data_IF_405626431707
#
_entry.id   IF_405626431707
#
_cell.length_a   1.000
_cell.length_b   1.000
_cell.length_c   1.000
_cell.angle_alpha   90.00
_cell.angle_beta   90.00
_cell.angle_gamma   90.00
#
_symmetry.space_group_name_H-M   'P 1'
#
loop_
_entity.id
_entity.type
_entity.pdbx_description
1 polymer ?
#
# COMPACT_ATOMS: atom_id res chain seq x y z
N UNK A 1 -6.03 11.25 -26.86
CA UNK A 1 -7.29 11.04 -26.25
C UNK A 1 -7.53 11.43 -25.02
N UNK A 2 -8.20 12.40 -24.67
CA UNK A 2 -8.22 12.42 -22.92
C UNK A 2 -9.34 11.25 -22.22
N UNK A 3 -10.17 10.73 -23.34
CA UNK A 3 -11.36 9.94 -22.38
C UNK A 3 -11.07 8.65 -24.01
N UNK A 4 -10.22 7.69 -24.08
CA UNK A 4 -10.76 6.71 -25.20
C UNK A 4 -11.40 6.01 -25.20
N UNK A 5 -12.22 5.98 -23.97
CA UNK A 5 -13.51 4.50 -23.72
C UNK A 5 -14.75 5.53 -24.29
N UNK A 6 -14.96 6.77 -24.36
CA UNK A 6 -16.06 7.74 -24.60
C UNK A 6 -16.22 7.54 -25.90
N UNK A 7 -17.47 6.72 -26.36
CA UNK A 7 -17.82 6.53 -27.83
C UNK A 7 -19.25 7.02 -28.24
N UNK A 8 -19.88 6.90 -29.49
CA UNK A 8 -21.33 7.93 -29.34
C UNK A 8 -21.70 6.47 -28.83
N UNK A 9 -21.71 5.38 -28.93
CA UNK A 9 -22.66 4.40 -28.93
C UNK A 9 -22.48 3.92 -26.87
N UNK A 10 -21.15 4.05 -26.64
CA UNK A 10 -21.80 4.68 -25.14
C UNK A 10 -22.31 5.30 -24.17
N UNK A 11 -22.23 6.45 -24.92
CA UNK A 11 -22.90 7.60 -24.38
C UNK A 11 -24.44 7.25 -25.22
N UNK A 12 -24.63 6.86 -26.15
CA UNK A 12 -26.04 6.67 -26.27
C UNK A 12 -26.91 5.56 -25.67
N UNK A 13 -26.10 4.78 -25.11
CA UNK A 13 -26.54 3.26 -24.36
C UNK A 13 -26.57 4.14 -23.33
N UNK A 14 -25.81 4.90 -22.31
CA UNK A 14 -26.14 5.88 -21.11
C UNK A 14 -27.39 6.80 -20.63
N UNK A 15 -27.35 7.49 -21.83
CA UNK A 15 -28.70 8.17 -22.11
C UNK A 15 -30.02 7.43 -22.38
N UNK A 16 -29.81 6.28 -23.12
CA UNK A 16 -31.23 5.23 -23.17
C UNK A 16 -31.43 4.71 -21.46
N UNK A 17 -30.20 4.53 -20.96
CA UNK A 17 -30.11 3.95 -19.57
C UNK A 17 -31.41 4.81 -18.54
N UNK A 18 -30.65 6.18 -19.03
CA UNK A 18 -31.34 6.90 -17.83
C UNK A 18 -32.27 8.29 -18.45
N UNK A 19 -33.28 7.82 -19.08
CA UNK A 19 -33.99 9.17 -19.59
C UNK A 19 -34.39 10.05 -18.83
N UNK A 20 -33.83 11.42 -19.06
CA UNK A 20 -34.36 12.80 -18.60
C UNK A 20 -33.25 13.29 -18.04
N UNK A 21 -32.37 12.82 -17.38
CA UNK A 21 -30.89 12.66 -16.50
C UNK A 21 -29.95 12.91 -17.27
N UNK A 22 -28.92 14.43 -16.48
CA UNK A 22 -27.56 14.48 -17.23
C UNK A 22 -26.90 13.64 -17.18
N UNK A 23 -26.41 12.97 -17.94
CA UNK A 23 -25.24 11.77 -18.23
C UNK A 23 -23.78 12.29 -18.26
N UNK A 24 -22.82 11.63 -17.19
CA UNK A 24 -21.81 13.02 -17.81
C UNK A 24 -20.15 11.70 -18.65
N UNK A 25 -20.76 12.77 -19.62
CA UNK A 25 -19.61 12.20 -20.97
C UNK A 25 -17.96 12.14 -20.50
N UNK A 26 -17.24 12.83 -20.15
CA UNK A 26 -16.14 12.53 -19.66
C UNK A 26 -15.60 13.80 -17.83
N UNK A 27 -14.96 13.10 -17.45
CA UNK A 27 -14.22 13.94 -16.28
C UNK A 27 -12.65 15.05 -16.54
N UNK A 28 -12.80 15.84 -16.32
CA UNK A 28 -11.63 16.66 -16.93
C UNK A 28 -10.89 17.49 -15.51
N UNK A 29 -9.37 17.40 -15.83
CA UNK A 29 -9.12 18.42 -14.50
C UNK A 29 -8.77 20.16 -15.24
N UNK A 30 -9.21 20.70 -14.02
CA UNK A 30 -9.10 21.90 -14.59
C UNK A 30 -8.21 22.54 -15.90
N UNK A 31 -6.78 22.50 -15.62
CA UNK A 31 -5.77 22.52 -16.93
C UNK A 31 -6.14 21.72 -18.05
N UNK A 32 -6.91 20.67 -18.24
CA UNK A 32 -7.10 19.86 -19.46
C UNK A 32 -8.22 20.16 -19.89
N UNK A 33 -9.45 21.08 -19.19
CA UNK A 33 -10.37 21.67 -19.62
C UNK A 33 -10.09 22.96 -19.91
N UNK A 34 -9.26 23.38 -19.81
CA UNK A 34 -8.86 24.95 -20.63
C UNK A 34 -8.32 24.71 -21.81
N UNK A 35 -7.83 24.03 -21.97
CA UNK A 35 -7.45 23.50 -23.51
C UNK A 35 -8.24 23.40 -24.08
N UNK A 36 -9.67 22.98 -24.08
CA UNK A 36 -10.35 22.19 -24.52
C UNK A 36 -11.85 22.43 -25.02
N UNK A 37 -11.61 24.21 -23.74
CA UNK A 37 -12.65 24.82 -23.47
C UNK A 37 -13.50 25.47 -25.40
N UNK A 38 -12.89 25.68 -26.22
CA UNK A 38 -13.58 25.92 -27.44
C UNK A 38 -14.16 24.62 -27.69
N UNK A 39 -13.86 23.58 -27.73
CA UNK A 39 -14.51 22.49 -28.28
C UNK A 39 -16.02 21.74 -27.65
N UNK A 40 -16.02 22.49 -26.83
CA UNK A 40 -17.60 21.81 -25.99
C UNK A 40 -18.47 22.65 -26.25
N UNK A 41 -19.03 23.78 -27.20
CA UNK A 41 -20.34 24.66 -27.57
C UNK A 41 -20.49 23.54 -28.29
N UNK A 42 -21.20 22.43 -27.75
CA UNK A 42 -22.12 21.50 -28.17
C UNK A 42 -23.21 21.68 -27.73
N UNK A 43 -24.82 21.71 -28.52
CA UNK A 43 -25.22 21.52 -28.01
C UNK A 43 -25.94 20.61 -26.99
N UNK A 44 -26.72 20.61 -25.93
CA UNK A 44 -26.78 19.99 -24.77
C UNK A 44 -25.71 19.46 -23.85
N UNK A 45 -24.79 20.03 -24.46
CA UNK A 45 -23.67 19.41 -23.44
C UNK A 45 -23.46 20.47 -21.96
N UNK A 46 -23.59 20.16 -20.64
CA UNK A 46 -22.89 21.28 -19.73
C UNK A 46 -21.81 20.89 -19.15
N UNK A 47 -21.31 21.91 -18.78
CA UNK A 47 -19.97 21.81 -17.84
C UNK A 47 -20.51 22.09 -16.68
N UNK A 48 -20.10 21.00 -16.02
CA UNK A 48 -20.42 21.68 -14.45
C UNK A 48 -19.01 21.14 -13.43
N UNK A 49 -18.64 22.56 -12.94
CA UNK A 49 -17.45 22.32 -12.47
C UNK A 49 -17.61 21.68 -10.77
N UNK A 50 -16.96 21.23 -10.49
CA UNK A 50 -17.32 20.54 -9.03
C UNK A 50 -15.54 19.98 -8.36
N UNK A 51 -15.14 20.69 -7.18
CA UNK A 51 -14.13 20.72 -6.52
C UNK A 51 -14.12 19.08 -6.29
N UNK A 52 -12.56 18.35 -6.31
CA UNK A 52 -12.48 17.28 -5.85
C UNK A 52 -11.16 17.08 -5.81
N UNK A 53 -10.85 16.60 -5.04
CA UNK A 53 -9.43 16.38 -4.45
C UNK A 53 -8.61 15.20 -4.87
N UNK A 54 -7.73 15.75 -5.74
CA UNK A 54 -7.10 14.85 -7.18
C UNK A 54 -5.19 14.79 -6.99
N UNK A 55 -4.70 14.15 -7.57
CA UNK A 55 -3.21 14.17 -7.39
C UNK A 55 -2.49 15.08 -8.20
N UNK A 56 -1.63 15.86 -8.19
CA UNK A 56 -0.97 16.82 -8.75
C UNK A 56 -0.36 16.16 -10.14
N UNK A 57 0.25 15.18 -9.43
CA UNK A 57 1.27 13.97 -10.77
C UNK A 57 0.26 13.12 -11.12
N UNK A 58 -0.30 12.80 -12.85
CA UNK A 58 -1.37 12.15 -13.45
C UNK A 58 -0.62 10.57 -13.16
N UNK A 59 0.47 10.67 -12.82
CA UNK A 59 1.24 9.01 -12.85
C UNK A 59 1.48 8.53 -11.54
N UNK A 60 1.33 9.37 -10.73
CA UNK A 60 0.61 9.11 -9.39
C UNK A 60 -0.42 7.97 -9.21
N UNK A 61 -0.66 7.05 -9.25
CA UNK A 61 -1.43 5.84 -8.93
C UNK A 61 -1.48 5.15 -7.75
N UNK A 62 -1.48 4.76 -6.90
CA UNK A 62 -1.06 4.93 -5.45
C UNK A 62 -2.56 4.02 -4.63
N UNK A 63 -2.30 2.86 -3.96
CA UNK A 63 -3.39 2.31 -3.08
C UNK A 63 -3.34 3.55 -1.76
N UNK A 64 -2.57 4.22 -1.53
CA UNK A 64 -2.48 5.02 -0.41
C UNK A 64 -3.23 6.23 -0.29
N UNK A 65 -3.41 6.97 -1.42
CA UNK A 65 -4.29 7.90 -2.11
C UNK A 65 -5.94 7.68 -1.55
N UNK A 66 -6.71 7.08 -1.79
CA UNK A 66 -8.21 7.09 -0.95
C UNK A 66 -8.08 6.97 0.57
N UNK A 67 -7.00 6.05 1.03
CA UNK A 67 -6.52 6.68 2.92
C UNK A 67 -6.35 7.91 2.93
N UNK A 68 -5.66 8.66 2.60
CA UNK A 68 -5.51 9.84 2.63
C UNK A 68 -6.24 10.96 2.03
N UNK A 69 -7.67 10.44 1.22
CA UNK A 69 -8.42 11.03 1.34
C UNK A 69 -9.43 11.34 2.44
N UNK A 70 -9.20 9.99 2.88
CA UNK A 70 -10.35 9.49 4.34
C UNK A 70 -9.37 10.20 5.70
N UNK A 71 -8.48 10.68 5.45
CA UNK A 71 -7.48 11.45 6.74
C UNK A 71 -8.13 12.91 6.08
N UNK A 72 -8.03 13.50 5.02
CA UNK A 72 -8.70 14.35 4.53
C UNK A 72 -9.91 15.17 5.00
N UNK A 73 -10.76 14.41 4.54
CA UNK A 73 -12.03 14.05 5.05
C UNK A 73 -12.43 14.38 6.42
N UNK A 74 -12.10 13.37 7.14
CA UNK A 74 -12.07 13.62 8.61
C UNK A 74 -11.50 14.69 8.67
N UNK A 75 -10.13 15.41 8.73
CA UNK A 75 -9.74 16.86 9.20
C UNK A 75 -10.75 17.81 8.80
N UNK A 76 -11.55 17.82 7.40
CA UNK A 76 -12.82 18.41 6.82
C UNK A 76 -13.77 18.60 7.91
N UNK A 77 -14.14 17.28 8.31
CA UNK A 77 -15.70 17.21 9.20
C UNK A 77 -15.07 17.69 10.46
N UNK A 78 -13.86 17.42 11.25
CA UNK A 78 -13.98 17.95 12.52
C UNK A 78 -13.57 19.63 12.62
N UNK A 79 -12.97 20.05 11.91
CA UNK A 79 -13.11 21.51 11.63
C UNK A 79 -14.35 22.04 10.64
N UNK A 80 -15.17 21.50 10.45
CA UNK A 80 -16.04 21.79 9.45
C UNK A 80 -16.80 22.79 10.72
N UNK A 81 -17.37 23.92 9.65
CA UNK A 81 -18.77 25.16 10.51
C UNK A 81 -20.00 24.25 10.45
N UNK A 82 -20.52 25.10 11.09
CA UNK A 82 -22.48 24.89 10.84
C UNK A 82 -23.57 26.36 10.49
N UNK A 83 -24.30 26.01 10.20
CA UNK A 83 -25.33 27.32 9.70
C UNK A 83 -26.61 26.74 9.63
N UNK A 84 -27.90 27.32 10.07
CA UNK A 84 -29.07 27.34 10.19
C UNK A 84 -29.49 28.17 8.91
N UNK A 85 -30.36 27.73 7.98
CA UNK A 85 -31.03 28.26 7.11
C UNK A 85 -32.27 28.13 7.13
N UNK A 86 -33.14 29.31 6.97
CA UNK A 86 -34.32 28.84 6.56
C UNK A 86 -34.67 28.89 5.21
N UNK A 87 -35.22 27.65 4.82
CA UNK A 87 -35.72 27.38 3.64
C UNK A 87 -37.64 28.30 2.87
N UNK A 88 -37.08 28.86 2.33
CA UNK A 88 -38.52 29.69 1.85
C UNK A 88 -39.04 28.27 0.26
N UNK A 89 -40.77 28.62 0.08
CA UNK A 89 -41.32 27.66 -0.56
C UNK A 89 -40.65 27.67 -1.95
N UNK A 90 -39.86 28.41 -2.28
CA UNK A 90 -38.70 28.65 -3.31
C UNK A 90 -38.09 27.92 -3.27
N UNK A 91 -37.41 27.37 -2.65
CA UNK A 91 -36.00 26.73 -2.62
C UNK A 91 -34.82 27.41 -2.43
N UNK A 92 -35.01 28.54 -1.69
CA UNK A 92 -33.72 29.83 -1.38
C UNK A 92 -33.25 29.21 -0.08
N UNK A 93 -32.65 29.12 0.47
CA UNK A 93 -31.98 28.91 1.68
C UNK A 93 -31.51 30.55 2.16
N UNK A 94 -32.23 31.06 3.23
CA UNK A 94 -31.72 32.38 4.25
C UNK A 94 -30.89 31.83 5.65
N UNK A 95 -29.23 32.08 5.35
CA UNK A 95 -28.84 31.64 6.97
C UNK A 95 -29.25 32.59 7.68
N UNK A 96 -30.08 32.43 8.76
CA UNK A 96 -30.60 32.46 10.00
C UNK A 96 -28.97 33.02 11.23
N UNK A 97 -28.21 31.72 11.24
CA UNK A 97 -27.23 31.53 12.06
C UNK A 97 -26.02 30.95 11.57
N UNK A 98 -25.05 30.86 12.22
CA UNK A 98 -24.05 29.60 11.88
C UNK A 98 -22.52 30.18 12.25
N UNK A 99 -21.87 29.41 12.29
CA UNK A 99 -19.99 29.46 12.72
C UNK A 99 -19.38 28.75 11.44
N UNK A 100 -18.59 29.57 10.95
CA UNK A 100 -17.52 29.44 10.14
C UNK A 100 -16.82 28.27 10.57
N UNK A 101 -16.41 27.04 10.52
CA UNK A 101 -15.25 26.12 11.17
C UNK A 101 -14.09 27.09 10.25
N UNK A 102 -13.03 26.38 11.20
CA UNK A 102 -11.57 27.06 10.53
C UNK A 102 -11.19 25.95 9.22
N UNK A 103 -10.09 26.58 8.60
CA UNK A 103 -9.78 26.19 7.47
C UNK A 103 -9.04 24.59 8.17
N UNK A 104 -9.60 23.33 7.54
CA UNK A 104 -8.76 22.19 7.69
C UNK A 104 -7.03 22.63 7.30
N UNK A 105 -6.70 21.44 8.40
CA UNK A 105 -4.76 21.67 8.26
C UNK A 105 -4.74 21.10 6.77
N UNK A 106 -3.24 21.17 6.64
CA UNK A 106 -2.77 20.42 5.62
C UNK A 106 -2.30 18.86 5.38
N UNK A 107 -2.31 17.72 5.48
CA UNK A 107 -2.30 16.53 5.39
C UNK A 107 -0.84 16.46 4.73
N UNK A 108 -0.32 16.39 5.49
CA UNK A 108 1.41 16.08 5.20
C UNK A 108 1.69 14.61 4.79
N UNK A 109 1.39 13.72 3.54
CA UNK A 109 1.57 12.57 3.66
C UNK A 109 3.43 12.28 3.15
N UNK A 110 3.37 10.70 4.01
CA UNK A 110 4.80 10.50 4.27
C UNK A 110 5.15 9.65 2.94
N UNK A 111 4.38 9.76 2.19
CA UNK A 111 4.13 9.13 0.14
C UNK A 111 5.46 9.74 -0.27
N UNK A 112 6.31 9.64 -0.81
CA UNK A 112 7.48 10.31 -1.22
C UNK A 112 7.24 10.05 -2.80
N UNK A 113 6.99 11.21 -3.93
CA UNK A 113 6.74 11.18 -5.19
C UNK A 113 7.75 10.46 -5.87
N UNK A 114 8.58 10.93 -5.58
CA UNK A 114 10.10 9.81 -6.18
C UNK A 114 10.10 8.62 -6.11
N UNK A 115 10.22 8.29 -5.05
CA UNK A 115 10.13 6.80 -4.77
C UNK A 115 8.60 6.46 -5.49
N UNK A 116 7.63 6.62 -4.85
CA UNK A 116 6.32 6.48 -5.82
C UNK A 116 6.31 5.99 -6.98
N UNK A 117 6.79 6.81 -8.10
CA UNK A 117 7.08 6.91 -9.62
C UNK A 117 7.90 5.66 -9.76
N UNK A 118 8.84 5.29 -8.66
CA UNK A 118 9.78 4.58 -9.56
C UNK A 118 9.52 3.16 -9.00
N UNK A 119 8.60 2.99 -8.12
CA UNK A 119 7.74 1.75 -7.60
C UNK A 119 6.55 1.37 -9.09
N UNK A 120 6.01 2.66 -9.12
CA UNK A 120 5.36 2.16 -10.41
C UNK A 120 5.87 1.88 -11.75
N UNK A 121 6.74 2.36 -12.69
CA UNK A 121 7.64 1.78 -13.21
C UNK A 121 8.11 0.43 -12.68
N UNK A 122 8.51 0.08 -11.60
CA UNK A 122 8.97 -1.25 -11.66
C UNK A 122 8.01 -2.35 -11.80
N UNK A 123 6.92 -2.08 -10.75
CA UNK A 123 5.94 -2.41 -10.87
C UNK A 123 4.94 -3.13 -12.06
N UNK A 124 5.37 -2.11 -13.20
CA UNK A 124 4.88 -2.30 -14.82
C UNK A 124 6.08 -3.51 -15.28
N UNK A 125 6.66 -3.42 -15.19
CA UNK A 125 8.16 -4.21 -15.56
C UNK A 125 7.57 -6.04 -15.31
N UNK A 126 6.65 -6.00 -14.96
CA UNK A 126 6.01 -7.26 -14.51
C UNK A 126 4.89 -7.87 -15.51
N UNK A 127 4.64 -8.95 -15.92
CA UNK A 127 3.60 -9.51 -16.59
C UNK A 127 2.13 -10.43 -15.88
N UNK A 128 2.55 -10.19 -14.79
CA UNK A 128 1.62 -10.94 -13.82
C UNK A 128 1.79 -9.91 -12.62
N UNK A 129 0.67 -10.06 -11.89
CA UNK A 129 0.07 -9.29 -10.89
C UNK A 129 1.47 -8.90 -9.39
N UNK A 130 1.96 -8.14 -9.45
CA UNK A 130 2.86 -7.51 -8.80
C UNK A 130 2.39 -6.50 -7.82
N UNK A 131 3.21 -6.56 -6.61
CA UNK A 131 3.10 -5.24 -5.78
C UNK A 131 4.52 -4.88 -5.17
N UNK A 132 5.11 -3.00 -4.78
CA UNK A 132 6.24 -3.04 -3.73
C UNK A 132 5.56 -1.85 -2.95
N UNK A 133 6.17 -2.19 -1.67
CA UNK A 133 6.21 -1.17 -0.56
C UNK A 133 7.35 -0.74 -0.36
N UNK A 134 7.19 0.47 0.13
CA UNK A 134 8.32 1.07 0.98
C UNK A 134 8.40 1.69 2.29
N UNK A 135 9.02 1.69 3.14
CA UNK A 135 9.30 2.06 4.54
C UNK A 135 10.09 2.53 4.69
N UNK A 136 10.84 4.00 5.54
CA UNK A 136 11.91 4.45 6.16
C UNK A 136 11.71 3.49 7.15
N UNK A 137 13.17 2.84 7.85
CA UNK A 137 13.60 2.39 8.53
C UNK A 137 13.38 3.43 10.24
N UNK A 138 13.71 4.31 9.77
CA UNK A 138 13.87 5.78 11.04
C UNK A 138 12.93 5.78 11.76
N UNK A 139 11.52 5.98 11.10
CA UNK A 139 10.14 6.71 11.97
C UNK A 139 9.38 6.14 11.29
N UNK A 140 9.37 4.89 10.44
CA UNK A 140 8.25 4.16 10.02
C UNK A 140 7.16 4.85 8.98
N UNK A 141 7.38 6.02 7.89
CA UNK A 141 6.63 6.45 6.78
C UNK A 141 6.81 5.32 5.80
N UNK A 142 5.56 5.53 5.31
CA UNK A 142 5.08 4.73 4.13
C UNK A 142 5.44 5.40 2.93
N UNK A 143 6.80 5.43 2.35
CA UNK A 143 7.19 6.55 1.42
C UNK A 143 6.79 5.77 -0.03
N UNK A 144 6.28 4.78 0.02
CA UNK A 144 5.76 3.97 -1.49
C UNK A 144 4.89 3.21 -1.39
N UNK A 145 3.47 2.27 -2.32
CA UNK A 145 3.28 1.47 -2.40
C UNK A 145 2.76 1.74 -3.93
N UNK A 146 3.06 0.24 -4.75
CA UNK A 146 2.76 0.60 -5.91
C UNK A 146 1.91 -0.63 -6.23
N UNK A 147 1.37 -1.03 -7.20
CA UNK A 147 0.82 -2.45 -7.72
C UNK A 147 0.18 -2.33 -9.48
N UNK A 148 0.82 -3.26 -10.25
CA UNK A 148 0.51 -3.03 -11.41
C UNK A 148 -1.00 -3.31 -11.74
N UNK A 149 -1.41 -3.27 -13.17
CA UNK A 149 -3.08 -3.62 -13.46
C UNK A 149 -3.51 -4.83 -12.87
N UNK A 150 -2.72 -6.15 -13.42
CA UNK A 150 -2.63 -7.04 -12.94
C UNK A 150 -3.32 -7.33 -11.31
N UNK A 151 -2.54 -6.64 -10.58
CA UNK A 151 -2.80 -6.74 -9.25
C UNK A 151 -3.88 -5.88 -8.88
N UNK A 152 -3.92 -5.27 -9.64
CA UNK A 152 -5.32 -4.02 -9.14
C UNK A 152 -6.57 -4.86 -9.36
N UNK A 153 -6.53 -5.68 -10.29
CA UNK A 153 -7.90 -6.04 -10.27
C UNK A 153 -8.60 -7.58 -9.00
N UNK A 154 -7.08 -7.49 -8.52
CA UNK A 154 -7.33 -8.46 -7.09
C UNK A 154 -7.45 -8.09 -6.03
N UNK A 155 -7.65 -6.42 -6.08
CA UNK A 155 -7.76 -5.72 -4.89
C UNK A 155 -6.18 -4.96 -4.46
N UNK A 156 -6.22 -4.41 -3.14
CA UNK A 156 -5.13 -4.05 -2.64
C UNK A 156 -4.03 -5.00 -2.03
N UNK A 157 -3.35 -5.78 -2.99
CA UNK A 157 -2.49 -6.67 -2.89
C UNK A 157 -1.10 -6.35 -2.21
N UNK A 158 -0.88 -4.79 -1.89
CA UNK A 158 0.45 -4.10 -1.19
C UNK A 158 0.19 -4.35 0.21
N UNK A 159 -1.08 -4.42 0.45
CA UNK A 159 -1.79 -3.98 2.11
C UNK A 159 -2.71 -4.96 2.33
N UNK A 160 -3.61 -5.66 1.59
CA UNK A 160 -4.42 -6.54 2.67
C UNK A 160 -4.40 -8.34 1.61
N UNK A 161 -3.25 -8.40 0.90
CA UNK A 161 -3.80 -9.63 -0.38
C UNK A 161 -2.52 -10.38 0.35
N UNK A 162 -3.30 -11.20 1.72
CA UNK A 162 -2.05 -12.51 1.86
C UNK A 162 -1.98 -13.38 0.89
N UNK A 163 -0.36 -13.59 1.32
CA UNK A 163 -0.11 -14.71 0.07
C UNK A 163 0.77 -15.43 0.61
N UNK A 164 0.90 -17.07 0.43
CA UNK A 164 1.66 -17.80 0.94
C UNK A 164 3.13 -17.70 1.62
N UNK A 165 3.65 -17.57 2.62
CA UNK A 165 5.13 -16.96 2.74
C UNK A 165 5.99 -17.68 2.15
N UNK A 166 6.14 -19.00 2.03
CA UNK A 166 6.83 -19.83 1.82
C UNK A 166 8.58 -19.61 2.45
N UNK A 167 9.57 -19.71 1.85
CA UNK A 167 10.58 -19.19 1.72
C UNK A 167 10.93 -17.76 2.29
N UNK A 168 9.96 -16.97 2.50
CA UNK A 168 10.01 -15.99 2.66
C UNK A 168 10.32 -15.18 4.24
N UNK A 169 9.86 -16.36 4.91
CA UNK A 169 10.35 -16.69 6.32
C UNK A 169 11.54 -16.90 6.86
N UNK A 170 11.87 -17.39 6.00
CA UNK A 170 13.24 -18.04 6.64
C UNK A 170 14.53 -17.13 7.82
N UNK A 171 14.03 -15.95 7.41
CA UNK A 171 14.95 -15.25 8.19
C UNK A 171 14.16 -15.09 10.19
N UNK A 172 13.08 -15.09 9.68
CA UNK A 172 11.86 -15.01 10.80
C UNK A 172 12.03 -16.43 11.66
N UNK A 173 12.31 -17.79 11.03
CA UNK A 173 12.69 -18.98 11.13
C UNK A 173 14.18 -19.10 11.95
N UNK A 174 15.23 -18.39 11.29
CA UNK A 174 16.38 -18.54 11.68
C UNK A 174 16.80 -17.44 13.05
N UNK A 175 15.98 -16.55 12.82
CA UNK A 175 15.98 -15.44 14.02
C UNK A 175 15.15 -16.02 15.59
N UNK A 176 14.28 -17.05 15.07
CA UNK A 176 13.47 -17.60 16.48
C UNK A 176 13.93 -19.01 16.89
N UNK A 177 14.94 -19.94 15.59
CA UNK A 177 15.43 -20.54 16.28
C UNK A 177 16.97 -20.23 17.25
N UNK A 178 17.71 -19.03 16.58
CA UNK A 178 18.32 -18.69 17.78
C UNK A 178 18.03 -18.20 19.36
N UNK A 179 16.68 -17.32 19.22
CA UNK A 179 16.24 -16.71 20.28
C UNK A 179 15.58 -18.34 21.04
N UNK A 180 15.14 -18.96 20.82
CA UNK A 180 14.96 -21.06 21.23
C UNK A 180 16.05 -21.42 21.47
N UNK A 181 16.81 -21.26 20.98
CA UNK A 181 18.20 -22.58 21.13
C UNK A 181 17.93 -23.92 20.52
N UNK A 182 16.98 -24.06 19.00
CA UNK A 182 16.26 -24.64 18.54
C UNK A 182 17.11 -25.18 17.34
N UNK A 183 17.37 -26.02 16.22
CA UNK A 183 17.51 -25.78 14.97
C UNK A 183 16.25 -25.18 14.06
N UNK A 184 16.30 -24.44 13.36
CA UNK A 184 15.41 -23.96 12.47
C UNK A 184 14.34 -24.99 11.47
N UNK A 185 14.72 -25.96 11.42
CA UNK A 185 13.89 -26.55 11.58
C UNK A 185 12.39 -27.11 12.59
N UNK A 186 13.23 -27.37 13.60
CA UNK A 186 12.09 -27.17 15.17
C UNK A 186 11.60 -26.64 15.55
N UNK A 187 11.63 -24.99 15.20
CA UNK A 187 11.02 -24.04 15.22
C UNK A 187 9.62 -23.83 15.61
N UNK A 188 8.65 -24.44 16.17
CA UNK A 188 7.20 -24.25 16.42
C UNK A 188 6.77 -23.10 15.35
N UNK A 189 5.02 -23.21 15.31
CA UNK A 189 4.14 -22.13 14.90
C UNK A 189 3.85 -20.79 15.40
N UNK A 190 3.74 -21.61 17.41
CA UNK A 190 3.79 -20.44 18.25
C UNK A 190 5.20 -19.52 18.62
N UNK A 191 6.47 -20.31 18.22
CA UNK A 191 7.86 -19.54 18.42
C UNK A 191 8.03 -18.69 17.08
N UNK A 192 7.66 -18.89 16.03
CA UNK A 192 7.76 -17.99 14.74
C UNK A 192 6.61 -17.05 14.93
N UNK A 193 5.37 -16.88 15.53
CA UNK A 193 4.76 -16.28 15.70
C UNK A 193 4.84 -15.04 16.35
N UNK A 194 5.58 -15.12 17.58
CA UNK A 194 6.14 -14.46 18.40
C UNK A 194 7.17 -13.67 18.24
N UNK A 195 8.56 -14.78 17.55
CA UNK A 195 9.49 -13.67 16.74
C UNK A 195 8.51 -12.83 15.66
N UNK A 196 7.52 -13.41 14.89
CA UNK A 196 7.61 -12.43 13.73
C UNK A 196 6.68 -11.48 14.30
N UNK A 197 5.95 -11.33 15.39
CA UNK A 197 5.38 -9.96 15.92
C UNK A 197 6.48 -8.89 16.53
N UNK A 198 7.89 -9.56 16.89
CA UNK A 198 9.22 -8.63 17.10
C UNK A 198 9.31 -8.32 16.09
N UNK A 199 8.54 -8.82 14.56
CA UNK A 199 9.92 -8.26 13.18
C UNK A 199 8.28 -7.51 12.79
N UNK A 200 7.29 -7.24 13.38
CA UNK A 200 6.40 -6.39 12.97
C UNK A 200 5.20 -7.31 12.22
N UNK A 201 5.46 -8.66 12.26
CA UNK A 201 4.38 -9.26 11.28
C UNK A 201 3.09 -9.75 12.32
N UNK A 202 1.93 -10.31 11.54
CA UNK A 202 1.14 -10.42 12.70
C UNK A 202 0.63 -9.15 13.43
N UNK A 203 1.57 -8.35 13.42
CA UNK A 203 1.05 -7.32 14.39
C UNK A 203 -0.29 -6.11 13.99
N UNK A 204 -1.21 -6.30 14.84
CA UNK A 204 -2.58 -5.44 14.29
C UNK A 204 -2.17 -3.81 14.09
N UNK A 205 -1.71 -2.81 13.48
CA UNK A 205 -1.53 -1.93 13.20
C UNK A 205 -2.90 -1.21 12.89
N UNK A 206 -2.76 -0.38 13.48
CA UNK A 206 -4.31 1.14 13.07
C UNK A 206 -3.57 2.31 12.80
N UNK A 207 -3.77 2.29 11.38
CA UNK A 207 -3.01 3.81 10.39
C UNK A 207 -4.76 4.22 10.01
N UNK A 208 -5.32 5.32 10.43
CA UNK A 208 -6.55 5.97 9.79
C UNK A 208 -6.55 5.77 8.57
N UNK A 209 -7.58 5.30 8.14
CA UNK A 209 -8.37 5.22 6.77
C UNK A 209 -7.66 4.20 5.43
N UNK A 210 -6.95 3.61 6.51
CA UNK A 210 -5.40 2.08 5.55
C UNK A 210 -6.27 0.82 6.17
N UNK A 211 -6.72 0.49 5.88
CA UNK A 211 -6.97 -1.23 6.22
C UNK A 211 -5.56 -2.07 5.58
N UNK A 212 -4.91 -2.83 6.48
CA UNK A 212 -3.98 -2.92 5.96
C UNK A 212 -3.88 -4.83 7.22
N UNK A 213 -2.46 -5.75 6.47
CA UNK A 213 -2.70 -6.75 7.14
C UNK A 213 -1.15 -6.98 7.24
N UNK A 214 -0.03 -7.82 8.36
CA UNK A 214 0.82 -8.08 7.86
C UNK A 214 1.17 -9.29 7.64
N UNK A 215 0.56 -10.36 8.43
CA UNK A 215 0.89 -11.68 8.26
C UNK A 215 -0.51 -12.42 9.00
N UNK A 216 -0.87 -13.75 8.79
CA UNK A 216 -0.93 -14.76 9.42
C UNK A 216 -0.01 -15.67 9.72
N UNK A 217 0.32 -16.06 11.11
CA UNK A 217 1.94 -16.77 11.27
C UNK A 217 1.09 -17.81 11.69
N UNK A 218 0.15 -18.11 12.40
CA UNK A 218 -0.85 -19.64 12.92
C UNK A 218 -2.34 -19.27 13.23
N UNK A 219 -3.01 -20.14 12.74
CA UNK A 219 -4.41 -20.32 12.00
C UNK A 219 -5.22 -20.28 13.21
N UNK A 220 -4.63 -20.66 15.08
CA UNK A 220 -5.28 -20.56 16.18
C UNK A 220 -5.14 -19.71 17.13
N UNK A 221 -4.85 -18.35 17.42
CA UNK A 221 -5.32 -17.32 18.78
C UNK A 221 -6.68 -17.66 18.52
N UNK A 222 -6.68 -17.85 20.10
CA UNK A 222 -8.48 -16.91 20.56
C UNK A 222 -8.51 -15.76 20.26
N UNK A 223 -9.23 -15.26 19.82
CA UNK A 223 -9.59 -14.12 20.07
C UNK A 223 -9.93 -13.34 18.20
N UNK A 224 -8.91 -13.69 17.26
CA UNK A 224 -9.55 -12.99 16.33
C UNK A 224 -10.64 -13.68 15.46
N UNK A 225 -11.70 -12.75 14.98
CA UNK A 225 -12.81 -13.49 14.70
C UNK A 225 -12.67 -14.24 13.29
N UNK A 226 -13.22 -15.98 13.83
CA UNK A 226 -13.41 -16.03 13.08
C UNK A 226 -14.45 -16.22 11.21
N UNK A 227 -14.57 -15.17 11.50
CA UNK A 227 -15.77 -14.82 10.37
C UNK A 227 -15.02 -14.55 8.96
N UNK A 228 -13.38 -14.32 8.67
CA UNK A 228 -12.82 -13.64 8.52
C UNK A 228 -11.99 -14.93 7.54
N UNK A 229 -12.19 -16.37 8.03
CA UNK A 229 -10.83 -17.58 7.55
C UNK A 229 -12.06 -17.97 6.60
N UNK A 230 -13.70 -17.55 6.21
CA UNK A 230 -14.10 -18.30 5.56
C UNK A 230 -14.08 -17.83 3.93
N UNK A 231 -13.40 -16.45 3.69
CA UNK A 231 -13.78 -16.04 2.08
C UNK A 231 -12.58 -16.33 1.43
N UNK A 232 -11.75 -16.65 2.21
CA UNK A 232 -9.99 -16.59 1.13
C UNK A 232 -10.17 -18.42 1.28
N UNK A 233 -10.87 -19.21 1.18
CA UNK A 233 -10.15 -20.78 1.19
C UNK A 233 -10.19 -21.44 0.52
N UNK A 234 -10.48 -20.72 -1.36
CA UNK A 234 -10.81 -21.39 -1.91
C UNK A 234 -9.58 -21.43 -2.93
N UNK A 235 -8.27 -22.14 -2.42
CA UNK A 235 -7.94 -23.31 -3.44
C UNK A 235 -7.22 -24.32 -2.50
N UNK A 236 -8.00 -25.35 -3.22
CA UNK A 236 -7.46 -27.20 -2.93
C UNK A 236 -5.97 -26.81 -2.67
N UNK A 237 -5.26 -27.23 -1.24
CA UNK A 237 -4.26 -28.05 -1.08
C UNK A 237 -4.10 -28.33 0.54
N UNK A 238 -3.42 -29.21 0.82
CA UNK A 238 -2.81 -29.32 1.98
C UNK A 238 -2.34 -28.51 2.88
N UNK A 239 -2.30 -26.87 2.78
CA UNK A 239 -1.53 -25.66 2.62
C UNK A 239 -2.28 -25.08 3.21
N UNK A 240 -3.52 -25.27 3.89
CA UNK A 240 -4.28 -24.11 4.84
C UNK A 240 -4.11 -24.07 6.08
N UNK A 241 -2.84 -24.22 6.44
CA UNK A 241 -2.09 -23.76 7.67
C UNK A 241 -0.91 -23.07 7.45
N UNK A 242 -0.73 -22.63 6.18
CA UNK A 242 0.91 -22.37 5.82
C UNK A 242 0.83 -20.68 6.42
N UNK A 243 1.63 -19.91 6.99
CA UNK A 243 1.69 -18.45 7.19
C UNK A 243 2.02 -17.78 6.01
N UNK A 244 1.09 -16.89 6.10
CA UNK A 244 0.56 -15.94 4.90
C UNK A 244 1.23 -14.67 5.29
N UNK A 245 1.91 -13.67 4.42
CA UNK A 245 2.21 -12.69 4.88
C UNK A 245 1.60 -11.60 3.56
N UNK A 246 2.09 -10.13 3.53
CA UNK A 246 1.74 -9.25 2.36
C UNK A 246 2.61 -8.66 2.31
N UNK A 247 2.73 -8.08 1.35
CA UNK A 247 4.17 -7.16 0.77
C UNK A 247 4.60 -6.29 1.73
N UNK A 248 3.18 -5.44 2.30
CA UNK A 248 3.17 -4.00 3.47
C UNK A 248 4.06 -5.41 4.89
N UNK A 249 3.55 -6.08 4.89
CA UNK A 249 4.24 -7.18 6.06
C UNK A 249 5.79 -7.15 5.98
N UNK A 250 6.31 -7.88 4.88
CA UNK A 250 7.75 -7.64 4.74
C UNK A 250 8.12 -6.89 4.83
N UNK A 251 7.87 -5.60 3.96
CA UNK A 251 8.53 -4.28 4.42
C UNK A 251 8.86 -3.79 5.12
N UNK A 252 7.70 -4.12 6.45
CA UNK A 252 7.80 -3.94 7.52
C UNK A 252 8.79 -4.83 8.30
N UNK A 253 9.02 -6.25 7.80
CA UNK A 253 10.11 -7.06 8.36
C UNK A 253 11.79 -6.56 8.64
N UNK A 254 11.70 -5.96 6.61
CA UNK A 254 12.75 -5.67 6.56
C UNK A 254 13.44 -4.43 7.22
N UNK A 255 12.30 -3.18 7.39
CA UNK A 255 12.71 -2.28 8.24
C UNK A 255 13.04 -2.28 9.92
N UNK A 256 12.24 -3.39 10.48
CA UNK A 256 12.46 -4.30 11.66
C UNK A 256 13.93 -4.35 11.70
N UNK A 257 14.45 -5.36 10.63
CA UNK A 257 15.98 -5.68 10.38
C UNK A 257 16.84 -4.83 10.34
N UNK A 258 16.61 -3.59 9.42
CA UNK A 258 17.31 -2.59 9.34
C UNK A 258 17.75 -1.80 10.51
N UNK A 259 16.17 -1.54 11.27
CA UNK A 259 16.77 -0.77 12.59
C UNK A 259 17.01 -0.98 13.72
N UNK A 260 16.32 -2.48 13.86
CA UNK A 260 16.52 -3.45 14.78
C UNK A 260 15.55 -3.30 15.75
N UNK A 261 14.18 -3.19 15.87
CA UNK A 261 13.20 -3.08 16.09
C UNK A 261 11.89 -2.91 15.08
N UNK A 262 10.54 -2.94 15.38
CA UNK A 262 9.63 -2.96 14.28
C UNK A 262 9.27 -1.58 14.12
N UNK A 263 9.11 -0.57 13.15
CA UNK A 263 8.78 1.00 13.50
C UNK A 263 7.18 0.72 13.83
N UNK A 264 6.61 2.05 13.93
CA UNK A 264 5.60 1.99 14.22
C UNK A 264 4.99 2.76 12.68
N UNK A 265 4.11 2.09 11.51
CA UNK A 265 3.80 2.55 10.72
C UNK A 265 3.48 4.21 10.52
N UNK A 266 3.53 4.76 9.47
CA UNK A 266 2.89 6.54 9.53
C UNK A 266 2.63 6.77 7.61
N UNK A 267 1.31 7.25 7.69
CA UNK A 267 0.76 7.77 6.24
C UNK A 267 1.00 9.09 6.52
N UNK A 268 0.58 9.72 7.55
CA UNK A 268 0.86 11.20 7.66
C UNK A 268 1.68 11.37 8.61
N UNK A 269 2.53 12.44 8.46
CA UNK A 269 3.71 12.90 9.36
C UNK A 269 3.19 13.64 10.48
N UNK A 270 3.66 13.04 11.79
CA UNK A 270 3.36 13.41 13.01
C UNK A 270 2.29 12.43 13.33
N UNK A 271 1.70 11.36 12.79
CA UNK A 271 0.61 10.36 12.93
C UNK A 271 1.02 9.03 13.30
N UNK A 272 1.84 8.49 13.49
CA UNK A 272 2.37 6.77 13.79
C UNK A 272 1.01 6.34 13.96
N UNK A 273 0.87 4.93 13.37
CA UNK A 273 -0.01 4.23 14.06
C UNK A 273 -0.05 3.45 15.26
N UNK A 274 -1.36 3.47 16.34
CA UNK A 274 -1.17 2.43 17.33
C UNK A 274 -1.05 1.40 16.94
N UNK A 275 -0.35 0.06 17.40
CA UNK A 275 -0.60 -1.27 17.32
C UNK A 275 -1.36 -2.14 18.82
N UNK A 276 -1.84 -3.03 18.71
CA UNK A 276 -2.41 -3.98 19.56
C UNK A 276 -1.41 -4.84 20.22
N UNK A 277 -0.46 -4.84 19.98
CA UNK A 277 0.89 -5.22 20.53
C UNK A 277 2.16 -4.20 20.28
N UNK A 278 2.53 -3.90 21.47
CA UNK A 278 3.98 -3.27 21.09
C UNK A 278 5.20 -4.07 20.68
N UNK A 279 5.95 -4.07 19.70
CA UNK A 279 6.67 -4.33 19.09
C UNK A 279 8.11 -4.89 20.15
N UNK A 280 7.93 -6.02 20.68
CA UNK A 280 9.73 -6.04 21.47
C UNK A 280 10.78 -6.42 20.41
N UNK A 281 11.69 -5.67 20.54
CA UNK A 281 13.20 -5.79 20.28
C UNK A 281 13.76 -7.16 19.99
N UNK A 282 14.34 -7.50 19.38
CA UNK A 282 15.10 -9.03 19.02
C UNK A 282 16.52 -8.47 19.91
N UNK A 283 16.61 -10.16 20.17
CA UNK A 283 18.16 -9.34 21.13
C UNK A 283 19.23 -8.73 19.92
N UNK A 284 20.14 -7.89 20.44
CA UNK A 284 20.92 -7.64 19.35
C UNK A 284 22.29 -8.52 19.07
N UNK A 285 22.28 -9.36 19.26
CA UNK A 285 23.05 -10.20 18.08
C UNK A 285 22.48 -11.45 17.99
N UNK A 286 21.24 -11.56 17.91
CA UNK A 286 20.37 -12.23 16.89
C UNK A 286 19.95 -11.09 15.25
N UNK A 287 19.64 -9.40 15.59
CA UNK A 287 19.32 -9.01 14.68
C UNK A 287 20.44 -8.45 14.05
N UNK A 288 22.07 -8.74 14.57
CA UNK A 288 23.20 -8.29 13.63
C UNK A 288 22.84 -9.80 12.60
N UNK A 289 22.70 -10.45 13.28
CA UNK A 289 23.42 -12.25 12.65
C UNK A 289 22.33 -12.20 11.15
N UNK A 290 20.84 -11.29 11.82
CA UNK A 290 20.10 -11.38 10.41
C UNK A 290 20.38 -10.65 9.56
N UNK A 291 21.31 -9.40 9.84
CA UNK A 291 21.86 -8.04 8.94
C UNK A 291 22.82 -9.10 8.19
N UNK A 292 23.81 -9.49 8.53
CA UNK A 292 25.14 -10.21 7.96
C UNK A 292 24.19 -11.42 6.80
N UNK A 293 23.11 -11.95 7.57
CA UNK A 293 22.49 -12.85 6.63
C UNK A 293 22.36 -12.61 5.07
N UNK A 294 21.48 -11.49 5.48
CA UNK A 294 20.72 -10.50 4.20
C UNK A 294 21.83 -9.99 3.42
N UNK A 295 23.02 -9.73 3.92
CA UNK A 295 24.09 -9.22 2.80
C UNK A 295 25.08 -10.06 2.21
N UNK A 296 24.92 -11.30 2.83
CA UNK A 296 25.56 -12.31 2.58
C UNK A 296 24.86 -13.00 1.07
N UNK A 297 23.56 -13.12 1.76
CA UNK A 297 22.41 -13.38 0.91
C UNK A 297 21.83 -13.31 -0.63
N UNK A 298 21.37 -11.61 -0.11
CA UNK A 298 20.95 -10.89 -1.73
C UNK A 298 21.28 -9.64 -1.88
N UNK A 299 22.49 -9.40 -2.20
CA UNK A 299 23.11 -8.28 -2.89
C UNK A 299 22.83 -8.20 -3.88
N UNK A 300 21.90 -7.13 -5.15
CA UNK A 300 21.87 -7.11 -6.58
C UNK A 300 23.29 -5.66 -7.01
N UNK A 301 23.49 -6.49 -7.73
CA UNK A 301 24.72 -6.07 -8.57
C UNK A 301 24.38 -4.35 -8.74
N UNK A 302 25.55 -3.82 -8.84
CA UNK A 302 25.43 -1.85 -8.75
C UNK A 302 25.09 -1.70 -7.14
N UNK A 303 24.92 -2.66 -6.04
CA UNK A 303 24.28 -1.81 -4.54
C UNK A 303 24.73 -2.61 -4.29
N UNK A 304 26.27 -2.50 -3.49
CA UNK A 304 27.06 -3.38 -2.55
C UNK A 304 26.52 -3.11 -0.96
N UNK A 305 25.91 -1.95 -0.58
CA UNK A 305 25.58 -1.78 0.61
C UNK A 305 24.24 -2.24 1.22
N UNK A 306 23.27 -2.57 -0.03
CA UNK A 306 22.24 -3.29 -0.08
C UNK A 306 22.14 -4.68 1.26
N UNK A 307 21.31 -4.70 2.00
CA UNK A 307 20.71 -5.85 2.71
C UNK A 307 19.59 -6.43 2.30
N UNK A 308 19.24 -7.71 1.45
CA UNK A 308 18.36 -8.07 1.22
C UNK A 308 18.10 -9.62 1.28
N UNK A 309 17.33 -10.42 1.23
CA UNK A 309 17.20 -11.65 0.83
C UNK A 309 15.79 -11.74 -0.22
N UNK A 310 16.13 -13.06 -1.22
CA UNK A 310 15.56 -13.63 -2.17
C UNK A 310 14.57 -14.40 -1.34
N UNK A 311 13.57 -14.45 -1.94
CA UNK A 311 12.43 -16.15 -1.71
C UNK A 311 11.47 -16.39 -2.74
N UNK A 312 10.83 -17.65 -2.39
CA UNK A 312 10.00 -17.95 -3.73
C UNK A 312 8.71 -18.76 -2.71
N UNK A 313 7.57 -18.92 -2.63
CA UNK A 313 6.37 -19.97 -2.44
C UNK A 313 5.67 -20.31 -3.46
N UNK A 314 5.96 -21.60 -4.29
CA UNK A 314 5.79 -22.03 -5.52
C UNK A 314 5.98 -21.22 -6.67
N UNK A 315 5.48 -20.97 -7.30
CA UNK A 315 6.11 -19.67 -8.53
C UNK A 315 5.69 -18.50 -8.10
N UNK A 316 5.44 -17.99 -7.13
CA UNK A 316 5.24 -16.54 -6.44
C UNK A 316 6.88 -16.63 -5.87
N UNK A 317 7.48 -14.87 -6.28
CA UNK A 317 8.59 -14.34 -5.69
C UNK A 317 8.42 -13.15 -5.36
N UNK A 318 9.54 -13.36 -4.30
CA UNK A 318 9.68 -12.50 -2.99
C UNK A 318 11.22 -12.02 -3.11
N UNK A 319 11.10 -10.52 -2.81
CA UNK A 319 12.65 -9.61 -2.81
C UNK A 319 12.68 -8.96 -1.60
N UNK A 320 12.78 -8.92 -0.38
CA UNK A 320 12.61 -7.85 0.43
C UNK A 320 13.78 -7.51 1.08
N UNK A 321 14.47 -6.54 1.56
CA UNK A 321 15.26 -5.85 2.44
C UNK A 321 15.46 -4.46 2.60
N UNK A 322 16.89 -3.75 2.47
CA UNK A 322 16.94 -2.10 2.91
C UNK A 322 18.10 -1.71 2.04
N UNK A 323 18.23 -0.24 1.69
CA UNK A 323 19.32 0.15 1.74
C UNK A 323 19.23 1.26 2.19
N UNK A 324 20.23 2.42 3.28
CA UNK A 324 20.34 3.37 3.64
C UNK A 324 19.13 2.93 4.80
N UNK A 325 18.02 4.20 4.75
CA UNK A 325 16.83 4.09 5.48
C UNK A 325 15.79 4.33 4.13
N UNK A 326 16.18 3.39 3.93
CA UNK A 326 14.66 3.17 2.71
C UNK A 326 14.80 0.80 3.08
N UNK A 327 13.56 0.85 3.51
CA UNK A 327 13.96 -0.56 3.45
C UNK A 327 12.40 -1.01 2.62
N UNK A 328 12.36 -1.61 2.02
CA UNK A 328 10.94 -2.62 1.30
C UNK A 328 10.75 -4.07 0.78
N UNK A 329 9.87 -4.48 0.22
CA UNK A 329 9.33 -5.24 -0.47
C UNK A 329 8.66 -5.68 -1.58
N UNK A 330 9.12 -6.37 -2.35
CA UNK A 330 8.59 -6.49 -4.02
C UNK A 330 8.36 -8.01 -3.78
N UNK A 331 7.11 -8.12 -4.25
CA UNK A 331 6.10 -9.57 -4.79
C UNK A 331 5.58 -9.73 -6.18
N UNK A 332 6.07 -10.71 -6.84
CA UNK A 332 5.85 -11.33 -7.83
C UNK A 332 4.57 -12.47 -8.02
N UNK A 333 3.46 -12.69 -7.95
CA UNK A 333 2.74 -13.80 -8.40
C UNK A 333 2.79 -14.46 -9.17
N UNK A 334 2.97 -15.59 -9.42
CA UNK A 334 2.93 -16.67 -10.47
C UNK A 334 4.43 -16.18 -11.49
N UNK A 335 5.08 -16.13 -10.82
CA UNK A 335 6.12 -15.41 -12.01
C UNK A 335 7.09 -16.02 -12.81
N UNK A 336 7.23 -15.54 -13.85
CA UNK A 336 7.72 -16.36 -15.44
C UNK A 336 9.08 -16.52 -15.05
N UNK A 337 9.62 -17.27 -13.82
CA UNK A 337 11.31 -17.35 -14.18
C UNK A 337 11.44 -17.05 -12.35
N UNK A 338 12.50 -17.43 -11.66
CA UNK A 338 13.34 -17.47 -10.64
C UNK A 338 13.37 -16.22 -9.75
N UNK A 339 14.23 -14.86 -10.86
CA UNK A 339 14.66 -13.88 -10.42
C UNK A 339 13.74 -12.77 -10.87
N UNK A 340 12.37 -12.83 -10.96
CA UNK A 340 11.13 -11.58 -11.45
C UNK A 340 11.47 -10.72 -10.38
N UNK A 341 11.63 -10.78 -8.96
CA UNK A 341 11.63 -9.74 -7.85
C UNK A 341 12.76 -9.43 -7.92
N UNK A 342 13.59 -9.72 -8.06
CA UNK A 342 14.84 -9.38 -7.87
C UNK A 342 15.09 -8.56 -9.34
N UNK A 343 14.81 -8.80 -10.12
CA UNK A 343 14.81 -7.80 -12.26
C UNK A 343 14.06 -6.71 -11.65
N UNK A 344 12.97 -6.76 -11.02
CA UNK A 344 12.18 -5.51 -10.71
C UNK A 344 12.48 -4.90 -9.70
N UNK A 345 13.01 -5.46 -8.33
CA UNK A 345 14.15 -4.92 -7.49
C UNK A 345 15.08 -3.75 -8.24
N UNK A 346 15.87 -4.33 -9.39
CA UNK A 346 16.90 -3.46 -9.93
C UNK A 346 16.45 -2.24 -10.63
N UNK A 347 14.75 -2.41 -11.48
CA UNK A 347 14.26 -1.65 -11.92
C UNK A 347 13.69 -0.58 -11.14
N UNK A 348 13.23 -0.97 -9.93
CA UNK A 348 13.19 0.17 -8.44
C UNK A 348 14.20 1.03 -8.51
N UNK A 349 15.45 0.45 -7.81
CA UNK A 349 16.65 1.24 -7.87
C UNK A 349 17.54 2.00 -8.84
N UNK A 350 17.26 1.79 -10.25
CA UNK A 350 17.34 2.09 -11.30
C UNK A 350 16.47 3.44 -11.47
N UNK A 351 15.33 3.43 -11.33
CA UNK A 351 14.79 4.56 -11.30
C UNK A 351 14.65 5.33 -10.13
N UNK A 352 15.04 4.99 -8.86
CA UNK A 352 15.63 5.42 -7.31
C UNK A 352 16.51 6.43 -7.97
N UNK A 353 17.66 6.19 -8.85
CA UNK A 353 18.85 6.61 -8.91
C UNK A 353 18.45 7.97 -10.81
N UNK A 354 17.32 7.94 -10.76
CA UNK A 354 16.73 9.04 -11.71
C UNK A 354 17.17 10.48 -10.75
N UNK A 355 17.19 11.57 -11.37
CA UNK A 355 16.90 12.82 -10.91
C UNK A 355 15.39 12.75 -10.83
N UNK A 356 14.68 13.52 -9.60
CA UNK A 356 13.63 13.54 -9.55
C UNK A 356 12.79 14.73 -10.66
N UNK A 357 12.30 14.25 -11.30
CA UNK A 357 11.49 15.44 -12.40
C UNK A 357 10.75 16.20 -11.86
N UNK A 358 10.93 17.83 -12.27
CA UNK A 358 10.60 18.86 -10.93
C UNK A 358 9.24 19.21 -11.84
#
# INVERSE_FOLDING_TARGET
PVAPLVTSESMLADLAANPGKPVTAVLLRDPDYAYLESDFAIPGVVVVKTPKLIASDRRINSPLLDPLRTVWQANRDATAGWAVNLVESNGFPIKQAGFQGPPGPDVAATLDSHAQLAAIEAVVSAGTPAAIVAIRPSDGAILAAAQNNQAIEQGPIAFTGLRPAGGALDLVRLASSMQNGVDPGSVSPEQLADTGQQLGLGNGFHIQGLDQQTAVLAANRPGVDQAMNNVMANKTSNDADAPTVTPFGMAMLAASIARGSAPLPMMVFGQPATADVTPTALPGDVNNRLRDAMRGAGGLAGYPDMMAAGAASGDDRWFYGSRGDFAFAVFVADADGGDRAMQMTDKLFQELGKPADK
#
